data_IF_160047610321
#
_entry.id   IF_160047610321
#
_cell.length_a   1.000
_cell.length_b   1.000
_cell.length_c   1.000
_cell.angle_alpha   90.00
_cell.angle_beta   90.00
_cell.angle_gamma   90.00
#
_symmetry.space_group_name_H-M   'P 1'
#
loop_
_entity.id
_entity.type
_entity.pdbx_description
1 polymer ?
#
# COMPACT_ATOMS: atom_id res chain seq x y z
N UNK A 1 23.12 6.49 -3.13
CA UNK A 1 23.71 7.58 -3.99
C UNK A 1 22.69 8.35 -4.57
N UNK A 2 22.58 9.56 -4.85
CA UNK A 2 21.71 10.57 -5.35
C UNK A 2 21.65 11.02 -7.23
N UNK A 3 20.56 10.58 -7.96
CA UNK A 3 20.39 11.30 -8.88
C UNK A 3 19.57 12.51 -9.02
N UNK A 4 19.29 13.16 -10.03
CA UNK A 4 18.39 14.03 -10.29
C UNK A 4 18.48 13.98 -11.75
N UNK A 5 17.06 13.07 -12.26
CA UNK A 5 16.25 12.66 -13.31
C UNK A 5 15.64 13.97 -13.91
N UNK A 6 16.59 14.73 -14.98
CA UNK A 6 15.60 16.00 -15.64
C UNK A 6 15.25 15.04 -16.96
N UNK A 7 13.67 15.85 -16.92
CA UNK A 7 13.09 15.40 -18.02
C UNK A 7 12.86 16.67 -19.09
N UNK A 8 12.53 16.39 -20.68
CA UNK A 8 12.06 17.45 -21.58
C UNK A 8 11.44 16.67 -22.30
N UNK A 9 9.80 17.55 -22.07
CA UNK A 9 8.59 17.02 -22.84
C UNK A 9 8.72 17.72 -24.07
N UNK A 10 8.28 16.92 -25.31
CA UNK A 10 7.63 17.42 -26.21
C UNK A 10 7.65 19.13 -26.98
N UNK A 11 7.25 19.50 -25.75
CA UNK A 11 6.43 20.84 -25.91
C UNK A 11 7.77 21.95 -25.04
N UNK A 12 8.83 21.44 -25.10
CA UNK A 12 10.22 22.15 -24.34
C UNK A 12 10.07 22.18 -22.67
N UNK A 13 8.64 22.18 -22.01
CA UNK A 13 8.86 22.06 -20.80
C UNK A 13 10.16 21.43 -20.30
N UNK A 14 10.45 21.75 -19.24
CA UNK A 14 11.63 20.81 -18.35
C UNK A 14 11.18 20.28 -17.06
N UNK A 15 11.32 19.41 -16.78
CA UNK A 15 11.02 18.92 -15.18
C UNK A 15 12.13 18.09 -14.44
N UNK A 16 12.01 18.54 -13.20
CA UNK A 16 13.51 17.33 -12.66
C UNK A 16 13.03 17.00 -11.32
N UNK A 17 13.41 15.82 -11.30
CA UNK A 17 12.97 14.91 -10.13
C UNK A 17 14.20 14.26 -9.27
N UNK A 18 14.65 14.69 -7.63
CA UNK A 18 15.30 14.04 -7.35
C UNK A 18 15.01 12.64 -6.54
N UNK A 19 16.11 11.58 -7.05
CA UNK A 19 15.40 9.96 -6.55
C UNK A 19 17.39 9.85 -5.76
N UNK A 20 16.62 8.83 -4.44
CA UNK A 20 17.77 8.31 -4.22
C UNK A 20 18.03 7.16 -4.93
N UNK A 21 19.51 6.30 -4.86
CA UNK A 21 19.12 4.60 -5.45
C UNK A 21 20.27 4.58 -4.26
N UNK A 22 20.31 3.17 -4.21
CA UNK A 22 21.12 2.42 -3.42
C UNK A 22 21.40 0.98 -3.98
N UNK A 23 22.64 0.49 -3.81
CA UNK A 23 22.95 -0.75 -4.33
C UNK A 23 22.94 -1.89 -3.26
N UNK A 24 21.94 -2.70 -3.10
CA UNK A 24 21.96 -3.94 -1.96
C UNK A 24 22.71 -4.95 -2.79
N UNK A 25 23.52 -6.05 -1.82
CA UNK A 25 23.56 -7.02 -2.04
C UNK A 25 23.19 -8.27 -1.33
N UNK A 26 22.53 -9.19 -2.27
CA UNK A 26 21.44 -10.46 -1.60
C UNK A 26 21.24 -11.30 -2.45
N UNK A 27 21.50 -12.55 -2.29
CA UNK A 27 22.06 -13.78 -2.39
C UNK A 27 23.00 -13.86 -3.85
N UNK A 28 23.89 -12.85 -3.64
CA UNK A 28 25.01 -13.06 -4.61
C UNK A 28 24.62 -11.93 -6.07
N UNK A 29 23.67 -11.36 -6.01
CA UNK A 29 22.94 -10.43 -6.80
C UNK A 29 23.07 -9.45 -6.55
N UNK A 30 23.41 -8.71 -7.18
CA UNK A 30 23.37 -6.80 -7.24
C UNK A 30 22.36 -6.54 -7.75
N UNK A 31 21.38 -5.64 -6.63
CA UNK A 31 20.26 -4.93 -6.94
C UNK A 31 20.22 -3.11 -6.60
N UNK A 32 19.68 -3.07 -7.67
CA UNK A 32 19.23 -1.65 -8.32
C UNK A 32 18.51 -1.11 -7.64
N UNK A 33 18.58 -0.25 -6.46
CA UNK A 33 17.05 0.06 -6.29
C UNK A 33 16.54 1.67 -6.19
N UNK A 34 15.76 1.74 -6.87
CA UNK A 34 15.42 3.46 -7.11
C UNK A 34 14.58 2.96 -6.61
N UNK A 35 13.96 4.34 -5.09
CA UNK A 35 12.58 5.02 -4.62
C UNK A 35 12.77 6.49 -4.53
N UNK A 36 11.52 6.73 -5.10
CA UNK A 36 11.17 8.33 -4.58
C UNK A 36 11.64 8.23 -2.97
N UNK A 37 12.09 9.84 -2.44
CA UNK A 37 12.46 9.99 -0.93
C UNK A 37 13.94 8.94 -0.90
N UNK A 38 14.76 9.63 -0.10
CA UNK A 38 16.49 9.02 -0.52
C UNK A 38 16.83 9.02 0.83
N UNK A 39 17.31 7.47 1.82
CA UNK A 39 17.80 7.70 2.71
C UNK A 39 18.00 6.06 3.60
N UNK A 40 18.27 5.46 4.53
CA UNK A 40 18.49 4.67 4.83
C UNK A 40 17.34 4.19 5.64
N UNK A 41 16.02 4.84 6.09
CA UNK A 41 14.45 4.86 6.35
C UNK A 41 13.86 4.27 5.60
N UNK A 42 13.64 4.67 4.57
CA UNK A 42 13.02 4.18 3.27
C UNK A 42 13.39 2.45 2.79
N UNK A 43 14.63 1.92 3.22
CA UNK A 43 15.21 0.93 3.23
C UNK A 43 14.43 0.14 4.56
N UNK A 44 14.74 0.68 5.02
CA UNK A 44 14.12 0.05 6.63
C UNK A 44 12.59 -0.54 6.71
N UNK A 45 11.69 1.14 5.99
CA UNK A 45 10.42 0.57 6.32
C UNK A 45 10.25 -0.73 4.85
N UNK A 46 10.58 -0.14 3.68
CA UNK A 46 10.00 -1.57 2.55
C UNK A 46 10.78 -3.19 2.87
N UNK A 47 11.49 -2.72 4.21
CA UNK A 47 12.32 -4.44 5.10
C UNK A 47 11.05 -4.91 5.91
N UNK A 48 10.52 -3.50 6.49
CA UNK A 48 9.87 -3.84 7.53
C UNK A 48 8.00 -4.36 7.03
N UNK A 49 7.79 -3.90 5.58
CA UNK A 49 6.54 -3.96 4.68
C UNK A 49 6.42 -5.38 4.39
N UNK A 50 7.79 -5.68 3.98
CA UNK A 50 8.10 -7.11 3.03
C UNK A 50 7.88 -7.93 4.44
N UNK A 51 8.46 -7.59 5.59
CA UNK A 51 8.26 -9.02 7.07
C UNK A 51 6.38 -8.93 7.11
N UNK A 52 5.74 -7.89 7.43
CA UNK A 52 4.66 -7.68 7.59
C UNK A 52 3.83 -8.36 6.42
N UNK A 53 4.35 -8.69 5.35
CA UNK A 53 4.06 -8.96 4.27
C UNK A 53 4.18 -10.50 4.39
N UNK A 54 5.17 -11.10 4.81
CA UNK A 54 5.38 -12.63 5.11
C UNK A 54 4.46 -12.96 6.02
N UNK A 55 4.06 -11.86 6.87
CA UNK A 55 3.82 -12.23 8.15
C UNK A 55 1.95 -12.68 7.56
N UNK A 56 1.74 -11.91 6.97
CA UNK A 56 -0.20 -11.75 6.41
C UNK A 56 -0.27 -12.94 5.44
N UNK A 57 1.10 -13.35 4.75
CA UNK A 57 1.01 -14.52 3.80
C UNK A 57 0.66 -16.06 4.47
N UNK A 58 1.28 -16.06 5.51
CA UNK A 58 1.37 -17.42 6.47
C UNK A 58 -0.08 -17.66 6.49
N UNK A 59 -1.42 -17.15 6.78
CA UNK A 59 -2.57 -17.02 7.05
C UNK A 59 -3.30 -16.91 5.72
N UNK A 60 -2.96 -16.28 5.07
CA UNK A 60 -4.10 -15.67 3.60
C UNK A 60 -4.86 -16.98 3.14
N UNK A 61 -5.94 -17.11 2.88
CA UNK A 61 -7.36 -17.49 2.51
C UNK A 61 -8.04 -17.05 1.33
N UNK A 62 -8.11 -17.97 0.08
CA UNK A 62 -8.95 -17.54 -1.31
C UNK A 62 -10.17 -18.12 -1.13
N UNK A 63 -10.73 -17.83 -0.11
CA UNK A 63 -12.61 -18.14 -0.13
C UNK A 63 -13.34 -17.69 -0.33
N UNK A 64 -13.16 -16.43 -1.34
CA UNK A 64 -13.97 -15.25 -1.76
C UNK A 64 -14.67 -14.55 -0.56
N UNK A 65 -14.71 -14.72 0.62
CA UNK A 65 -14.52 -13.98 1.66
C UNK A 65 -14.50 -12.30 1.88
N UNK A 66 -15.69 -11.63 1.93
CA UNK A 66 -15.38 -10.16 1.88
C UNK A 66 -14.02 -9.36 3.36
N UNK A 67 -13.27 -8.89 2.94
CA UNK A 67 -12.40 -8.01 3.27
C UNK A 67 -12.79 -6.94 2.88
N UNK A 68 -11.62 -5.58 3.72
CA UNK A 68 -11.69 -4.03 3.25
C UNK A 68 -10.46 -3.34 3.18
N UNK A 69 -10.02 -3.39 1.99
CA UNK A 69 -8.64 -2.84 1.74
C UNK A 69 -8.44 -1.49 2.18
N UNK A 70 -8.13 -1.04 3.00
CA UNK A 70 -7.64 0.63 3.91
C UNK A 70 -6.89 1.48 3.19
N UNK A 71 -6.18 0.89 2.62
CA UNK A 71 -4.96 1.19 1.57
C UNK A 71 -4.40 0.67 0.66
N UNK A 72 -4.37 1.42 -0.61
CA UNK A 72 -3.51 0.93 -1.68
C UNK A 72 -2.59 1.97 -2.84
N UNK A 73 -1.39 1.98 -2.26
CA UNK A 73 -0.41 2.49 -2.02
C UNK A 73 0.92 2.42 -2.98
N UNK A 74 1.46 2.99 -3.58
CA UNK A 74 2.75 2.08 -3.82
C UNK A 74 3.88 4.05 -3.74
N UNK A 75 5.69 3.66 -3.53
CA UNK A 75 6.38 4.58 -3.27
C UNK A 75 6.29 5.48 -4.22
N UNK A 76 5.84 7.04 -4.07
CA UNK A 76 5.76 8.15 -5.08
C UNK A 76 4.32 7.91 -5.32
N UNK A 77 3.42 7.72 -5.03
CA UNK A 77 1.74 7.68 -5.15
C UNK A 77 1.18 8.95 -4.43
N UNK A 78 0.55 9.47 -5.67
CA UNK A 78 -0.37 10.64 -5.05
C UNK A 78 -1.63 10.48 -4.51
N UNK A 79 -2.14 11.04 -3.27
CA UNK A 79 -3.90 10.57 -3.22
C UNK A 79 -4.26 12.26 -2.33
N UNK A 80 -4.94 12.81 -2.90
CA UNK A 80 -5.46 14.28 -2.37
C UNK A 80 -6.71 14.07 -1.66
N UNK A 81 -6.92 12.64 -0.80
CA UNK A 81 -7.78 12.27 -0.25
C UNK A 81 -7.32 11.89 0.98
N UNK A 82 -6.54 11.22 1.03
CA UNK A 82 -5.29 10.95 2.10
C UNK A 82 -3.94 12.17 2.40
N UNK A 83 -3.57 12.15 3.57
CA UNK A 83 -2.11 12.92 3.99
C UNK A 83 -1.64 12.27 4.99
N UNK A 84 -0.38 12.00 4.23
CA UNK A 84 0.49 11.23 4.65
C UNK A 84 1.50 11.72 5.63
N UNK A 85 2.38 10.69 6.43
CA UNK A 85 2.70 11.36 7.63
C UNK A 85 3.66 12.54 7.41
N UNK A 86 4.63 12.74 6.36
CA UNK A 86 4.97 14.28 5.54
C UNK A 86 4.11 15.54 5.64
N UNK A 87 2.86 15.07 5.81
CA UNK A 87 2.32 16.44 5.74
C UNK A 87 1.68 17.01 4.14
N UNK A 88 2.44 15.97 3.28
CA UNK A 88 2.16 16.01 1.80
C UNK A 88 1.15 14.91 1.43
N UNK A 89 0.56 14.60 0.59
CA UNK A 89 -0.38 13.74 -0.66
C UNK A 89 0.34 12.97 -1.02
N UNK A 90 1.65 12.73 -0.94
CA UNK A 90 2.62 11.71 -1.83
C UNK A 90 3.10 10.88 -0.59
N UNK A 91 2.98 9.69 -1.20
CA UNK A 91 3.34 8.42 -0.17
C UNK A 91 4.64 7.58 -0.37
N UNK A 92 5.78 7.64 0.74
CA UNK A 92 6.88 6.77 0.44
C UNK A 92 6.73 5.61 1.11
N UNK A 93 7.74 4.53 1.37
CA UNK A 93 7.31 3.43 2.03
C UNK A 93 7.49 3.61 3.59
N UNK A 94 8.25 4.97 4.09
CA UNK A 94 7.68 5.31 5.41
C UNK A 94 6.23 5.55 5.81
N UNK A 95 5.64 6.58 4.59
CA UNK A 95 4.24 7.14 5.19
C UNK A 95 3.69 5.56 4.86
N UNK A 96 3.61 4.98 3.74
CA UNK A 96 3.15 3.45 3.66
C UNK A 96 3.16 2.65 4.99
N UNK A 97 4.06 2.20 5.70
CA UNK A 97 4.20 1.89 6.46
C UNK A 97 4.08 2.50 7.97
N UNK A 98 3.89 3.88 8.31
CA UNK A 98 3.15 4.74 9.50
C UNK A 98 1.69 4.15 8.89
N UNK A 99 1.63 4.47 7.52
CA UNK A 99 -0.39 4.21 7.70
C UNK A 99 -0.85 2.78 8.30
N UNK A 100 0.29 1.59 7.66
CA UNK A 100 -0.18 0.81 7.91
C UNK A 100 -0.41 0.27 9.82
N UNK A 101 0.41 0.63 10.35
CA UNK A 101 1.09 0.56 11.52
C UNK A 101 -0.03 1.45 12.05
N UNK A 102 -0.45 2.72 12.11
CA UNK A 102 -1.83 3.36 12.54
C UNK A 102 -3.14 2.48 12.18
N UNK A 103 -3.09 1.63 11.10
CA UNK A 103 -4.34 0.74 11.10
C UNK A 103 -4.43 0.26 12.09
N UNK A 104 -3.21 -0.89 12.15
CA UNK A 104 -3.18 -2.22 13.11
C UNK A 104 -3.56 -1.72 14.33
N UNK A 105 -2.69 -0.16 15.02
CA UNK A 105 -3.02 0.07 16.11
C UNK A 105 -4.63 0.05 16.32
N UNK A 106 -5.28 0.91 15.25
CA UNK A 106 -6.44 1.55 15.48
C UNK A 106 -7.63 0.32 15.35
N UNK A 107 -7.28 -0.72 14.44
CA UNK A 107 -8.01 -2.09 14.79
C UNK A 107 -7.32 -3.36 15.02
N UNK A 108 -7.06 -2.94 16.58
CA UNK A 108 -5.96 -4.18 17.20
C UNK A 108 -7.39 -5.52 17.03
N UNK A 109 -8.71 -5.49 17.20
CA UNK A 109 -9.11 -6.54 17.27
C UNK A 109 -9.62 -7.12 15.89
N UNK A 110 -8.56 -6.11 14.78
CA UNK A 110 -9.12 -7.07 13.56
C UNK A 110 -7.86 -7.90 13.24
N UNK A 111 -7.61 -8.88 12.16
CA UNK A 111 -6.41 -9.55 11.42
C UNK A 111 -5.89 -8.50 9.81
N UNK A 112 -5.29 -7.47 10.22
CA UNK A 112 -4.79 -6.50 9.02
C UNK A 112 -3.14 -6.94 8.77
N UNK A 113 -3.38 -7.17 7.83
CA UNK A 113 -2.28 -7.74 6.54
C UNK A 113 -1.93 -6.65 5.87
N UNK A 114 -0.88 -6.81 5.30
CA UNK A 114 0.13 -6.12 4.60
C UNK A 114 0.28 -7.60 2.96
N UNK A 115 -0.07 -6.90 2.07
CA UNK A 115 -0.44 -7.99 1.14
C UNK A 115 0.30 -6.77 -0.12
N UNK A 116 0.85 -7.31 -0.95
CA UNK A 116 1.21 -6.98 -2.74
C UNK A 116 0.20 -7.34 -4.01
N UNK A 117 0.67 -6.31 -4.80
CA UNK A 117 -0.61 -6.69 -6.24
C UNK A 117 -0.45 -8.22 -6.27
N UNK A 118 0.99 -8.94 -6.33
CA UNK A 118 1.20 -10.38 -6.74
C UNK A 118 0.61 -11.38 -6.25
N UNK A 119 -0.31 -10.99 -4.95
CA UNK A 119 -0.60 -11.63 -3.46
C UNK A 119 -2.15 -12.15 -4.18
N UNK A 120 -2.75 -11.35 -4.35
CA UNK A 120 -4.34 -11.24 -4.93
C UNK A 120 -4.90 -10.82 -6.17
N UNK A 121 -6.04 -11.10 -6.21
CA UNK A 121 -6.93 -10.67 -7.05
C UNK A 121 -6.60 -10.99 -8.80
N UNK A 122 -7.28 -10.16 -9.46
CA UNK A 122 -6.60 -9.99 -10.74
C UNK A 122 -5.51 -9.10 -10.89
N UNK A 123 -4.74 -10.11 -11.55
CA UNK A 123 -3.07 -9.58 -11.95
C UNK A 123 -2.90 -8.07 -13.43
N UNK A 124 -1.93 -7.66 -13.13
CA UNK A 124 -1.29 -6.26 -14.29
C UNK A 124 -1.78 -5.19 -13.65
N UNK A 125 -1.10 -4.24 -13.98
CA UNK A 125 -1.33 -2.57 -13.28
C UNK A 125 -0.17 -2.37 -12.58
N UNK A 126 0.04 -1.19 -11.77
CA UNK A 126 1.65 -0.96 -10.73
C UNK A 126 0.76 -1.91 -10.04
N UNK A 127 2.42 -1.87 -9.67
CA UNK A 127 2.48 -2.67 -8.13
C UNK A 127 2.25 -2.02 -6.95
N UNK A 128 1.49 -2.23 -6.23
CA UNK A 128 0.35 -1.69 -5.13
C UNK A 128 1.12 -2.34 -3.86
N UNK A 129 1.68 -1.93 -2.63
CA UNK A 129 1.06 -1.99 -0.84
C UNK A 129 0.06 -2.42 -0.91
N UNK A 130 -0.92 -3.04 -0.28
CA UNK A 130 -2.24 -3.10 0.16
C UNK A 130 -2.18 -3.36 2.04
N UNK A 131 -2.84 -1.98 2.69
CA UNK A 131 -3.34 -2.90 3.53
C UNK A 131 -4.62 -3.37 3.90
N UNK A 132 -4.99 -4.62 3.99
CA UNK A 132 -6.35 -5.31 3.95
C UNK A 132 -6.13 -5.68 5.19
N UNK A 133 -7.56 -5.30 5.99
CA UNK A 133 -8.45 -6.24 6.98
C UNK A 133 -9.03 -7.20 7.00
N UNK A 134 -9.22 -8.47 7.49
CA UNK A 134 -10.18 -9.53 7.87
C UNK A 134 -10.61 -9.88 8.68
N UNK A 135 -11.83 -8.75 9.09
CA UNK A 135 -12.46 -9.38 10.13
C UNK A 135 -13.17 -10.52 10.58
N UNK A 136 -12.99 -11.38 9.58
CA UNK A 136 -13.67 -12.49 9.40
C UNK A 136 -15.09 -12.09 9.33
N UNK A 137 -16.28 -13.59 8.76
CA UNK A 137 -17.67 -13.54 8.71
C UNK A 137 -18.33 -12.71 7.85
N UNK A 138 -17.66 -11.61 7.38
CA UNK A 138 -18.13 -11.12 6.11
C UNK A 138 -19.00 -11.59 5.07
N UNK A 139 -20.12 -11.73 4.66
CA UNK A 139 -20.93 -12.83 4.09
C UNK A 139 -21.55 -11.85 2.67
N UNK A 140 -21.21 -10.56 2.73
CA UNK A 140 -21.67 -9.91 1.60
C UNK A 140 -21.04 -8.44 1.79
N UNK A 141 -21.24 -7.75 0.67
CA UNK A 141 -20.67 -6.31 0.35
C UNK A 141 -21.55 -5.24 1.17
N UNK A 142 -22.62 -5.28 1.74
CA UNK A 142 -23.56 -4.66 2.23
C UNK A 142 -22.87 -4.67 3.67
N UNK A 143 -22.94 -5.86 4.42
CA UNK A 143 -22.39 -5.92 5.25
C UNK A 143 -20.70 -5.27 5.73
N UNK A 144 -19.83 -5.61 4.72
CA UNK A 144 -18.49 -5.22 4.36
C UNK A 144 -18.00 -3.23 4.36
N UNK A 145 -19.40 -2.56 3.93
CA UNK A 145 -19.99 -1.21 3.79
C UNK A 145 -20.24 -1.11 5.10
N UNK A 146 -21.44 -1.60 5.86
CA UNK A 146 -21.76 -1.16 7.04
C UNK A 146 -20.42 -1.24 8.14
N UNK A 147 -19.37 -2.52 8.30
CA UNK A 147 -18.61 -2.43 8.59
C UNK A 147 -17.20 -1.59 8.70
N UNK A 148 -17.09 -0.66 7.38
CA UNK A 148 -16.37 0.51 7.21
C UNK A 148 -17.26 1.56 7.59
N UNK A 149 -18.21 1.74 7.85
CA UNK A 149 -19.11 2.86 8.23
C UNK A 149 -19.01 2.80 9.47
N UNK A 150 -19.11 1.61 10.37
CA UNK A 150 -18.59 1.50 11.40
C UNK A 150 -17.63 1.53 12.26
N UNK A 151 -16.27 1.29 11.34
CA UNK A 151 -14.97 1.74 12.21
C UNK A 151 -14.66 2.76 11.61
N UNK A 152 -15.00 3.42 10.76
CA UNK A 152 -14.88 4.88 10.45
C UNK A 152 -15.71 6.10 10.29
N UNK A 153 -16.31 5.84 11.58
CA UNK A 153 -17.82 7.18 11.60
C UNK A 153 -17.73 8.37 11.75
N UNK A 154 -15.91 8.73 11.40
CA UNK A 154 -16.00 10.47 11.14
C UNK A 154 -15.78 10.24 9.99
N UNK A 155 -15.79 9.55 9.04
CA UNK A 155 -15.78 9.76 7.48
C UNK A 155 -16.88 9.27 6.83
N UNK A 156 -16.80 9.54 5.72
CA UNK A 156 -18.22 9.79 4.50
C UNK A 156 -18.04 9.80 3.07
N UNK A 157 -19.08 9.51 2.13
CA UNK A 157 -19.13 9.37 0.66
C UNK A 157 -17.61 9.12 0.27
N UNK A 158 -17.51 9.64 -0.49
CA UNK A 158 -15.95 9.69 -1.28
C UNK A 158 -14.78 9.38 -0.53
N UNK A 159 -14.64 10.09 0.85
CA UNK A 159 -13.61 9.67 1.66
C UNK A 159 -13.88 8.37 2.40
N UNK A 160 -14.72 8.28 2.75
CA UNK A 160 -14.97 6.94 3.24
C UNK A 160 -14.44 5.50 2.32
N UNK A 161 -15.06 5.90 1.10
CA UNK A 161 -14.64 4.59 0.13
C UNK A 161 -13.30 4.63 -0.13
N UNK A 162 -13.01 5.60 -0.07
CA UNK A 162 -10.99 5.83 -0.29
C UNK A 162 -9.99 5.34 0.91
N UNK A 163 -10.84 5.28 2.12
CA UNK A 163 -9.92 5.16 3.41
C UNK A 163 -10.53 3.40 3.76
N UNK A 164 -11.60 2.89 2.95
CA UNK A 164 -12.63 1.63 3.32
C UNK A 164 -12.98 0.89 2.39
N UNK A 165 -12.42 0.10 1.55
CA UNK A 165 -13.03 -0.65 0.16
C UNK A 165 -13.35 -2.15 0.04
N UNK A 166 -14.69 -2.62 0.12
CA UNK A 166 -15.23 -3.71 0.03
C UNK A 166 -14.32 -4.19 -0.83
N UNK A 167 -13.65 -5.61 -0.69
CA UNK A 167 -13.06 -6.38 -1.77
C UNK A 167 -13.76 -7.86 -1.17
N UNK A 168 -13.78 -8.81 -2.37
CA UNK A 168 -13.59 -10.43 -2.49
C UNK A 168 -11.79 -10.83 -2.07
N UNK A 169 -11.63 -11.63 -1.21
CA UNK A 169 -10.37 -12.13 -1.17
C UNK A 169 -10.10 -13.37 -2.33
N UNK A 170 -9.68 -13.37 -3.57
CA UNK A 170 -9.81 -13.66 -4.77
C UNK A 170 -7.88 -14.48 -5.14
N UNK A 171 -8.11 -16.05 -5.37
CA UNK A 171 -6.47 -15.93 -5.57
C UNK A 171 -6.13 -15.25 -6.91
N UNK A 172 -4.23 -15.03 -7.11
CA UNK A 172 -3.97 -13.95 -7.72
C UNK A 172 -4.55 -15.16 -9.42
N UNK A 173 -5.59 -14.19 -10.05
CA UNK A 173 -5.31 -14.75 -11.61
C UNK A 173 -5.40 -13.34 -12.83
N UNK A 174 -4.60 -14.01 -13.97
CA UNK A 174 -4.87 -13.33 -15.21
C UNK A 174 -6.07 -13.63 -15.60
N UNK A 175 -6.69 -12.29 -16.30
CA UNK A 175 -8.19 -12.65 -16.73
C UNK A 175 -8.40 -14.00 -18.03
#
# INVERSE_FOLDING_TARGET
MQFTLHTTSASGRQEAATAGWWVARQDGLVRVDVAGGSGGQQVAAEEALEAYRRLGLADLRYDERWVLVLSAKYPGSSDPLQTAANGSNTFYFSDILTFHEDLVQRLYDVNVKMLRTADWGKQGGRDLWFTVADPGGLTSAAEAEAWCAARFPELSGEVLQNQCLPRRMRAPHHS
#
